data_IF_121339039104
#
_entry.id   IF_121339039104
#
_cell.length_a   1.000
_cell.length_b   1.000
_cell.length_c   1.000
_cell.angle_alpha   90.00
_cell.angle_beta   90.00
_cell.angle_gamma   90.00
#
_symmetry.space_group_name_H-M   'P 1'
#
loop_
_entity.id
_entity.type
_entity.pdbx_description
1 polymer ?
#
# COMPACT_ATOMS: atom_id res chain seq x y z
N UNK A 1 14.91 21.08 -15.68
CA UNK A 1 14.86 20.45 -14.28
C UNK A 1 14.71 19.15 -14.20
N UNK A 2 15.29 18.44 -13.49
CA UNK A 2 14.92 16.75 -13.39
C UNK A 2 13.60 17.15 -12.89
N UNK A 3 12.43 16.40 -13.75
CA UNK A 3 11.51 15.94 -12.49
C UNK A 3 10.97 14.21 -11.83
N UNK A 4 12.43 14.28 -11.53
CA UNK A 4 12.86 12.92 -11.14
C UNK A 4 12.14 13.04 -9.46
N UNK A 5 11.47 11.90 -9.31
CA UNK A 5 10.47 12.17 -7.77
C UNK A 5 11.41 12.18 -6.64
N UNK A 6 11.44 12.86 -5.25
CA UNK A 6 12.90 13.00 -4.24
C UNK A 6 12.61 11.60 -3.48
N UNK A 7 11.66 10.63 -3.99
CA UNK A 7 12.07 9.53 -2.94
C UNK A 7 12.15 8.55 -3.57
N UNK A 8 13.22 7.58 -3.49
CA UNK A 8 14.21 6.40 -3.29
C UNK A 8 13.44 5.20 -2.77
N UNK A 9 13.20 5.70 -2.00
CA UNK A 9 12.81 3.94 -0.97
C UNK A 9 11.21 4.37 -0.64
N UNK A 10 10.26 3.68 -0.54
CA UNK A 10 8.85 4.00 -0.75
C UNK A 10 8.49 2.45 0.10
N UNK A 11 7.48 3.07 0.89
CA UNK A 11 6.54 2.26 1.42
C UNK A 11 5.42 1.75 1.51
N UNK A 12 4.84 1.30 0.82
CA UNK A 12 3.06 1.13 1.09
C UNK A 12 2.31 0.50 1.92
N UNK A 13 1.26 1.28 2.34
CA UNK A 13 1.02 -0.18 3.36
C UNK A 13 -0.85 0.21 2.57
N UNK A 14 -1.08 -1.67 2.88
CA UNK A 14 -2.81 -1.65 2.25
C UNK A 14 -2.93 -3.00 3.38
N UNK A 15 -3.80 -3.41 4.47
CA UNK A 15 -3.80 -4.22 5.24
C UNK A 15 -5.52 -4.93 5.12
N UNK A 16 -5.90 -4.05 3.99
CA UNK A 16 -7.08 -4.69 3.76
C UNK A 16 -7.67 -6.07 3.06
N UNK A 17 -9.14 -6.38 2.89
CA UNK A 17 -8.84 -7.64 2.53
C UNK A 17 -8.40 -7.50 0.88
N UNK A 18 -8.61 -9.34 0.57
CA UNK A 18 -7.96 -9.37 -1.16
C UNK A 18 -8.85 -8.25 -2.30
N UNK A 19 -9.40 -8.00 -2.18
CA UNK A 19 -10.16 -7.08 -3.11
C UNK A 19 -9.82 -5.99 -2.56
N UNK A 20 -9.93 -5.42 -1.51
CA UNK A 20 -9.24 -3.91 -1.33
C UNK A 20 -7.67 -3.74 -1.93
N UNK A 21 -7.25 -4.96 -1.96
CA UNK A 21 -5.24 -4.81 -2.21
C UNK A 21 -5.71 -4.86 -3.70
N UNK A 22 -6.78 -5.89 -4.54
CA UNK A 22 -6.72 -5.36 -6.11
C UNK A 22 -7.32 -4.27 -6.52
N UNK A 23 -8.40 -3.99 -6.01
CA UNK A 23 -8.71 -2.03 -6.02
C UNK A 23 -7.70 -1.32 -6.26
N UNK A 24 -6.72 -1.39 -4.99
CA UNK A 24 -5.56 -0.32 -4.92
C UNK A 24 -4.64 -0.77 -5.76
N UNK A 25 -4.43 -1.48 -6.71
CA UNK A 25 -3.20 -1.93 -7.96
C UNK A 25 -3.23 -0.88 -8.80
N UNK A 26 -3.88 -0.16 -9.62
CA UNK A 26 -3.52 0.94 -10.30
C UNK A 26 -3.43 1.89 -9.49
N UNK A 27 -3.28 2.23 -8.25
CA UNK A 27 -2.49 3.61 -6.92
C UNK A 27 -1.10 2.89 -6.93
N UNK A 28 -0.90 1.55 -7.02
CA UNK A 28 0.18 1.28 -6.22
C UNK A 28 1.43 1.23 -7.83
N UNK A 29 0.53 0.99 -8.77
CA UNK A 29 1.10 0.79 -10.31
C UNK A 29 1.78 2.69 -10.52
N UNK A 30 0.42 4.03 -10.70
CA UNK A 30 1.27 4.45 -10.45
C UNK A 30 2.12 5.50 -9.84
N UNK A 31 2.43 5.18 -8.15
CA UNK A 31 3.73 5.10 -7.70
C UNK A 31 5.02 4.70 -8.58
N UNK A 32 4.68 2.83 -8.91
CA UNK A 32 6.12 2.56 -9.31
C UNK A 32 6.57 3.06 -11.26
N UNK A 33 5.15 3.95 -11.70
CA UNK A 33 5.47 4.39 -12.98
C UNK A 33 6.19 5.78 -12.81
N UNK A 34 5.83 6.40 -11.72
CA UNK A 34 5.88 7.47 -11.42
C UNK A 34 7.44 7.49 -10.74
N UNK A 35 7.81 6.50 -10.30
CA UNK A 35 9.42 6.36 -9.46
C UNK A 35 9.94 5.50 -9.69
N UNK A 36 10.18 4.47 -11.26
CA UNK A 36 10.36 3.38 -11.84
C UNK A 36 11.54 2.75 -10.71
N UNK A 37 12.67 4.11 -10.82
CA UNK A 37 14.18 3.51 -10.02
C UNK A 37 13.79 3.22 -8.35
N UNK A 38 12.94 3.46 -7.97
CA UNK A 38 12.45 3.83 -6.32
C UNK A 38 12.29 2.26 -6.03
N UNK A 39 12.98 1.87 -4.80
CA UNK A 39 12.37 0.84 -4.38
C UNK A 39 11.00 0.55 -3.31
N UNK A 40 10.35 0.00 -4.01
CA UNK A 40 8.83 0.16 -3.34
C UNK A 40 8.53 -1.35 -2.60
N UNK A 41 8.06 -1.27 -1.27
CA UNK A 41 8.15 -2.38 -0.46
C UNK A 41 6.78 -2.17 -0.54
N UNK A 42 5.79 -2.79 -0.02
CA UNK A 42 4.39 -3.40 0.94
C UNK A 42 4.03 -4.19 1.92
N UNK A 43 3.51 -3.15 2.74
CA UNK A 43 3.06 -3.89 4.41
C UNK A 43 2.00 -4.04 4.11
N UNK A 44 1.41 -5.47 4.66
CA UNK A 44 -0.14 -6.17 4.34
C UNK A 44 -0.35 -7.30 5.29
N UNK A 45 -0.83 -8.35 5.19
CA UNK A 45 -1.11 -8.94 6.41
C UNK A 45 -0.80 -10.21 6.15
N UNK A 46 -0.69 -10.92 6.49
CA UNK A 46 -0.22 -12.19 6.05
C UNK A 46 -1.00 -13.10 4.98
N UNK A 47 -2.34 -13.13 5.44
CA UNK A 47 -2.66 -13.96 4.03
C UNK A 47 -2.59 -13.49 2.83
N UNK A 48 -2.21 -12.62 2.77
CA UNK A 48 -2.03 -11.90 1.23
C UNK A 48 -0.85 -11.60 1.02
N UNK A 49 0.29 -12.18 1.94
CA UNK A 49 1.88 -11.68 1.33
C UNK A 49 1.80 -12.55 -0.16
N UNK A 50 1.53 -14.08 0.07
CA UNK A 50 1.63 -14.93 -1.18
C UNK A 50 1.30 -14.17 -2.42
N UNK A 51 -0.28 -13.76 -2.68
CA UNK A 51 -0.55 -13.32 -3.34
C UNK A 51 0.87 -11.93 -4.06
N UNK A 52 0.56 -10.83 -2.99
CA UNK A 52 1.43 -9.55 -3.37
C UNK A 52 2.56 -9.72 -3.96
N UNK A 53 3.41 -10.58 -3.52
CA UNK A 53 4.62 -11.63 -3.87
C UNK A 53 4.87 -11.72 -5.81
N UNK A 54 3.49 -11.92 -6.13
CA UNK A 54 3.75 -12.23 -7.48
C UNK A 54 3.89 -11.08 -8.46
N UNK A 55 3.32 -9.39 -7.88
CA UNK A 55 3.21 -8.19 -8.09
C UNK A 55 4.54 -7.94 -8.38
N UNK A 56 5.00 -7.86 -9.90
CA UNK A 56 6.45 -7.49 -10.47
C UNK A 56 7.38 -6.65 -10.17
N UNK A 57 6.32 -5.41 -9.82
CA UNK A 57 7.26 -4.18 -9.47
C UNK A 57 7.11 -3.98 -8.08
N UNK A 58 6.94 -4.55 -7.16
CA UNK A 58 7.38 -4.64 -5.73
C UNK A 58 8.66 -5.26 -5.37
N UNK A 59 9.19 -4.69 -4.68
CA UNK A 59 10.32 -5.54 -4.14
C UNK A 59 10.66 -6.43 -3.10
N UNK A 60 9.61 -5.51 -2.14
CA UNK A 60 9.47 -6.73 -0.72
C UNK A 60 8.04 -6.57 -0.19
N UNK A 61 7.25 -7.31 0.38
CA UNK A 61 6.38 -7.96 1.19
C UNK A 61 6.36 -7.89 2.24
N UNK A 62 6.40 -7.46 3.49
CA UNK A 62 6.45 -7.13 5.05
C UNK A 62 5.06 -7.19 5.37
N UNK A 63 5.24 -8.14 6.32
CA UNK A 63 3.78 -8.98 7.53
C UNK A 63 3.69 -7.59 8.39
N UNK A 64 2.59 -7.47 8.21
CA UNK A 64 1.65 -5.93 9.02
C UNK A 64 1.60 -6.90 10.52
N UNK A 65 2.06 -6.41 11.58
CA UNK A 65 1.86 -6.83 12.81
C UNK A 65 0.35 -7.05 13.19
N UNK A 66 -0.18 -7.63 14.12
CA UNK A 66 -1.27 -8.11 15.08
C UNK A 66 -1.06 -8.02 16.41
N UNK A 67 -0.09 -7.50 16.83
CA UNK A 67 0.39 -8.18 18.22
C UNK A 67 -0.38 -7.54 19.42
N UNK A 68 -0.70 -7.56 20.34
CA UNK A 68 -1.74 -7.42 21.30
C UNK A 68 -0.99 -6.13 22.09
N UNK A 69 -1.63 -5.06 22.76
CA UNK A 69 -1.16 -3.88 23.02
C UNK A 69 -0.31 -4.14 24.01
N UNK A 70 -0.18 -5.07 24.83
CA UNK A 70 0.81 -5.47 26.23
C UNK A 70 1.72 -6.36 25.40
N UNK A 71 1.94 -6.56 24.37
CA UNK A 71 3.39 -7.11 23.52
C UNK A 71 4.05 -6.26 22.94
N UNK A 72 4.37 -5.66 24.54
CA UNK A 72 5.56 -4.03 24.10
C UNK A 72 6.73 -4.61 23.34
N UNK A 73 7.58 -5.80 23.90
CA UNK A 73 9.08 -5.99 23.06
C UNK A 73 8.73 -6.38 21.40
N UNK A 74 7.67 -6.91 21.10
CA UNK A 74 7.27 -7.13 19.93
C UNK A 74 7.12 -6.04 18.97
N UNK A 75 6.25 -4.75 19.39
CA UNK A 75 6.09 -3.93 19.37
C UNK A 75 7.77 -3.05 18.72
N UNK A 76 7.71 -2.94 19.46
CA UNK A 76 9.27 -2.39 19.58
C UNK A 76 10.64 -2.79 18.56
N UNK A 77 10.64 -4.19 18.22
CA UNK A 77 11.15 -4.83 17.48
C UNK A 77 10.58 -4.57 16.11
N UNK A 78 9.09 -4.87 15.89
CA UNK A 78 8.93 -3.98 14.58
C UNK A 78 9.04 -2.59 14.14
N UNK A 79 8.89 -1.46 15.13
CA UNK A 79 9.52 -0.50 14.99
C UNK A 79 10.66 -0.36 14.70
N UNK A 80 11.51 -0.74 15.62
CA UNK A 80 13.23 -1.15 14.54
C UNK A 80 13.62 -1.59 13.65
N UNK A 81 12.71 -2.88 13.45
CA UNK A 81 13.05 -3.09 11.34
C UNK A 81 12.57 -2.22 10.55
N UNK A 82 11.39 -1.27 10.87
CA UNK A 82 10.93 -0.63 9.83
C UNK A 82 11.55 0.51 9.66
N UNK A 83 12.10 1.13 11.05
CA UNK A 83 13.11 2.09 10.58
C UNK A 83 14.18 1.60 10.12
N UNK A 84 14.65 0.64 10.99
CA UNK A 84 16.56 0.45 9.72
C UNK A 84 16.26 0.30 8.43
N UNK A 85 14.79 0.17 7.81
CA UNK A 85 14.77 0.01 5.73
C UNK A 85 15.10 1.83 5.74
N UNK A 86 14.99 2.84 6.62
CA UNK A 86 15.36 3.98 5.92
C UNK A 86 13.98 4.45 5.02
N UNK A 87 12.63 4.25 5.10
CA UNK A 87 12.07 4.66 4.19
C UNK A 87 12.13 6.28 3.87
N UNK A 88 11.96 7.07 2.54
CA UNK A 88 12.05 8.06 2.57
C UNK A 88 10.88 8.90 2.37
N UNK A 89 9.32 7.97 1.85
CA UNK A 89 7.84 8.12 1.92
C UNK A 89 7.77 6.85 2.31
N UNK A 90 6.13 7.30 3.07
CA UNK A 90 5.26 6.19 3.65
C UNK A 90 3.89 6.30 3.28
N UNK A 91 3.30 6.12 2.18
CA UNK A 91 2.20 5.88 1.52
C UNK A 91 1.30 4.87 2.10
N UNK A 92 0.13 5.61 2.90
CA UNK A 92 -0.51 5.04 4.04
C UNK A 92 -2.15 5.06 3.52
N UNK A 93 -2.85 4.05 2.42
CA UNK A 93 -3.55 3.84 1.35
C UNK A 93 -4.88 3.19 2.77
N UNK A 94 -4.43 2.51 3.86
CA UNK A 94 -5.23 2.09 4.81
C UNK A 94 -5.86 2.70 5.69
N UNK A 95 -5.55 4.27 6.07
CA UNK A 95 -5.68 5.13 6.90
C UNK A 95 -6.92 4.54 8.02
N UNK A 96 -6.59 3.64 8.93
CA UNK A 96 -6.90 3.11 9.81
C UNK A 96 -6.34 3.79 11.33
N UNK A 97 -7.13 3.37 12.78
CA UNK A 97 -6.51 3.86 13.94
C UNK A 97 -5.27 3.03 13.83
N UNK A 98 -5.04 1.69 13.29
CA UNK A 98 -3.31 0.97 13.84
C UNK A 98 -2.52 1.79 12.89
N UNK A 99 -2.79 2.25 11.50
CA UNK A 99 -2.13 2.93 10.26
C UNK A 99 -1.38 4.11 10.84
N UNK A 100 -2.17 4.87 11.52
CA UNK A 100 -1.67 6.06 12.55
C UNK A 100 -0.79 6.08 13.56
N UNK A 101 -1.09 4.60 14.36
CA UNK A 101 -0.02 4.11 15.69
C UNK A 101 1.11 3.54 14.79
N UNK A 102 1.01 2.96 13.56
CA UNK A 102 2.63 3.18 12.46
C UNK A 102 3.26 4.30 12.50
N UNK A 103 2.61 5.62 12.12
CA UNK A 103 3.34 6.58 11.91
C UNK A 103 4.30 6.58 13.03
N UNK A 104 3.14 6.76 14.41
CA UNK A 104 4.06 7.11 15.66
C UNK A 104 5.39 6.32 15.61
N UNK A 105 5.34 4.93 15.54
CA UNK A 105 6.55 3.68 15.95
C UNK A 105 7.27 4.19 15.07
N UNK A 106 7.06 4.32 13.46
CA UNK A 106 8.17 4.68 11.99
C UNK A 106 9.27 5.94 12.19
N UNK A 107 8.32 6.64 13.42
CA UNK A 107 8.92 7.82 13.44
C UNK A 107 8.32 9.01 12.60
N UNK A 108 8.69 10.21 13.00
CA UNK A 108 8.25 11.24 12.32
C UNK A 108 8.91 11.84 11.39
N UNK A 109 10.01 11.40 11.36
CA UNK A 109 10.95 12.33 10.48
C UNK A 109 10.61 11.82 8.75
N UNK A 110 10.14 10.94 8.84
CA UNK A 110 9.92 10.10 7.30
C UNK A 110 8.86 10.49 6.89
N UNK A 111 8.66 11.03 5.51
CA UNK A 111 7.76 11.75 4.98
C UNK A 111 6.53 10.86 4.81
N UNK A 112 5.29 11.31 4.90
CA UNK A 112 4.10 10.30 5.36
C UNK A 112 2.87 10.84 4.81
N UNK A 113 2.05 10.03 4.51
CA UNK A 113 0.61 10.43 3.30
C UNK A 113 -0.24 9.63 4.22
N UNK A 114 -1.49 10.23 4.06
CA UNK A 114 -2.35 9.49 5.23
C UNK A 114 -3.24 10.31 5.52
N UNK A 115 -3.94 9.99 6.90
CA UNK A 115 -4.94 10.42 7.70
C UNK A 115 -4.52 11.07 8.96
N UNK A 116 -2.65 10.43 9.44
CA UNK A 116 -2.67 10.72 10.62
C UNK A 116 -1.79 12.46 10.88
N UNK A 117 -2.29 13.15 11.78
CA UNK A 117 -2.52 14.97 12.33
C UNK A 117 -0.79 14.48 11.82
N UNK A 118 0.06 14.37 11.82
CA UNK A 118 1.55 14.83 11.47
C UNK A 118 1.68 14.34 10.11
N UNK A 119 0.82 13.76 9.53
CA UNK A 119 1.59 13.60 7.86
C UNK A 119 1.47 14.87 7.14
N UNK A 120 2.41 14.97 6.00
CA UNK A 120 3.17 15.84 5.39
C UNK A 120 1.97 16.06 3.91
N UNK A 121 1.78 14.59 3.80
CA UNK A 121 0.86 14.89 2.97
C UNK A 121 -0.83 14.48 3.24
N UNK A 122 -1.57 15.06 3.64
CA UNK A 122 -2.54 15.13 4.29
C UNK A 122 -3.80 14.12 3.51
N UNK A 123 -4.37 13.06 3.39
CA UNK A 123 -5.42 12.45 2.30
C UNK A 123 -7.13 13.21 2.73
N UNK A 124 -7.07 13.61 2.26
CA UNK A 124 -8.62 14.30 1.96
C UNK A 124 -9.61 13.14 2.88
N UNK A 125 -10.24 14.12 4.23
CA UNK A 125 -10.89 13.39 5.55
C UNK A 125 -12.64 13.02 4.23
N UNK A 126 -13.10 12.21 4.11
CA UNK A 126 -14.47 11.91 4.04
C UNK A 126 -15.42 13.03 4.95
N UNK A 127 -15.91 14.04 3.59
CA UNK A 127 -16.99 14.67 3.59
C UNK A 127 -18.19 13.70 3.58
N UNK A 128 -18.68 13.66 4.86
CA UNK A 128 -20.37 13.59 4.57
C UNK A 128 -20.65 13.93 4.54
N UNK A 129 -22.22 14.43 3.61
CA UNK A 129 -23.43 13.14 3.38
C UNK A 129 -22.82 11.98 2.22
N UNK A 130 -21.77 12.73 0.97
CA UNK A 130 -21.82 12.07 -0.46
C UNK A 130 -20.64 10.72 -0.01
N UNK A 131 -21.36 9.43 -0.42
CA UNK A 131 -20.62 8.51 -0.24
C UNK A 131 -18.99 8.13 -1.39
N UNK A 132 -18.55 9.23 -1.13
CA UNK A 132 -17.42 8.99 -2.22
C UNK A 132 -16.98 7.93 -2.33
N UNK A 133 -16.61 7.67 -3.35
CA UNK A 133 -15.73 6.34 -4.02
C UNK A 133 -14.71 5.97 -3.41
N UNK A 134 -13.91 4.69 -2.75
CA UNK A 134 -13.09 4.59 -2.69
C UNK A 134 -12.00 5.49 -3.21
N UNK A 135 -11.86 4.97 -4.79
CA UNK A 135 -10.47 5.92 -5.47
C UNK A 135 -10.49 6.66 -5.96
N UNK A 136 -11.90 7.41 -5.09
CA UNK A 136 -11.71 9.39 -5.62
C UNK A 136 -10.70 9.48 -4.29
N UNK A 137 -10.83 8.88 -2.84
CA UNK A 137 -10.03 9.61 -1.83
C UNK A 137 -8.74 9.02 -2.50
N UNK A 138 -8.32 8.13 -3.06
CA UNK A 138 -6.78 7.54 -3.49
C UNK A 138 -6.71 8.60 -4.33
N UNK A 139 -7.35 8.95 -5.59
CA UNK A 139 -6.71 9.90 -6.72
C UNK A 139 -6.51 11.08 -5.77
N UNK A 140 -7.61 11.72 -5.06
CA UNK A 140 -6.74 12.57 -3.97
C UNK A 140 -5.65 12.71 -3.31
N UNK A 141 -5.01 11.71 -2.62
CA UNK A 141 -3.69 11.64 -2.13
C UNK A 141 -3.00 11.19 -2.52
N UNK A 142 -3.12 10.86 -4.50
CA UNK A 142 -1.89 10.77 -5.16
C UNK A 142 -1.77 12.51 -6.03
N UNK A 143 -3.00 12.73 -6.06
CA UNK A 143 -2.81 14.34 -6.08
C UNK A 143 -1.64 15.21 -5.34
N UNK A 144 -2.24 15.02 -4.06
CA UNK A 144 -1.29 15.45 -3.06
C UNK A 144 -0.01 15.24 -3.22
N UNK A 145 0.27 14.26 -3.48
CA UNK A 145 2.05 13.77 -3.66
C UNK A 145 2.71 14.11 -4.85
N UNK A 146 1.79 14.54 -6.00
CA UNK A 146 2.13 15.05 -7.06
C UNK A 146 1.94 13.35 -8.19
N UNK A 147 1.58 12.44 -8.14
CA UNK A 147 1.65 11.39 -8.78
C UNK A 147 0.26 11.33 -9.43
N UNK A 148 0.60 11.15 -11.00
CA UNK A 148 -0.22 11.47 -11.82
C UNK A 148 -0.86 9.55 -11.19
N UNK A 149 -2.69 9.54 -11.33
CA UNK A 149 -3.21 8.78 -11.43
C UNK A 149 -4.14 8.07 -12.15
N UNK A 150 -3.49 8.74 -14.13
CA UNK A 150 -4.20 8.22 -15.22
C UNK A 150 -3.41 6.45 -15.51
N UNK A 151 -2.66 6.30 -15.36
CA UNK A 151 -2.04 4.77 -15.59
C UNK A 151 -2.56 3.95 -15.27
N UNK A 152 -3.03 2.76 -16.53
CA UNK A 152 -3.73 1.70 -16.15
C UNK A 152 -2.80 0.63 -15.45
N UNK A 153 -3.48 -0.15 -14.79
CA UNK A 153 -3.13 -1.17 -13.98
C UNK A 153 -2.52 -2.17 -14.92
N UNK A 154 -1.27 -2.15 -14.88
CA UNK A 154 -0.36 -3.41 -15.42
C UNK A 154 -0.96 -4.24 -14.93
N UNK A 155 -1.61 -5.50 -15.49
CA UNK A 155 -2.76 -6.75 -15.05
C UNK A 155 -1.92 -8.25 -15.35
N UNK A 156 -1.29 -7.48 -17.13
CA UNK A 156 -0.77 -9.07 -17.44
C UNK A 156 0.04 -9.84 -16.43
N UNK A 157 1.28 -9.48 -16.18
CA UNK A 157 1.77 -10.41 -14.97
C UNK A 157 0.23 -11.80 -14.34
N UNK A 158 -0.68 -11.55 -14.33
CA UNK A 158 -1.62 -12.34 -13.86
C UNK A 158 -1.78 -13.25 -14.62
N UNK A 159 -1.68 -13.40 -16.04
CA UNK A 159 -2.19 -14.20 -17.29
C UNK A 159 -1.07 -15.58 -16.62
N UNK A 160 0.43 -15.03 -16.09
CA UNK A 160 1.45 -16.22 -15.70
C UNK A 160 0.90 -17.34 -15.05
N UNK A 161 -0.29 -16.95 -14.42
CA UNK A 161 -0.55 -17.70 -13.06
C UNK A 161 -0.60 -19.67 -13.76
N UNK A 162 -0.21 -20.21 -13.12
CA UNK A 162 -0.66 -21.49 -13.36
C UNK A 162 -2.03 -21.88 -13.48
N UNK A 163 -2.40 -22.25 -14.63
CA UNK A 163 -3.53 -22.99 -14.56
C UNK A 163 -4.36 -23.31 -13.23
N UNK A 164 -5.59 -23.65 -12.96
CA UNK A 164 -5.97 -24.17 -11.75
C UNK A 164 -6.43 -25.54 -12.86
N UNK A 165 -5.92 -26.50 -12.59
CA UNK A 165 -6.06 -28.03 -12.98
C UNK A 165 -6.36 -29.28 -11.99
N UNK A 166 -7.35 -29.71 -12.33
CA UNK A 166 -8.38 -29.81 -13.69
C UNK A 166 -9.80 -28.75 -13.19
N UNK A 167 -9.85 -28.12 -14.12
CA UNK A 167 -10.66 -27.49 -13.96
C UNK A 167 -12.51 -28.25 -15.10
N UNK A 168 -13.10 -28.27 -14.54
CA UNK A 168 -14.50 -29.15 -15.19
C UNK A 168 -14.80 -28.44 -16.72
N UNK A 169 -15.29 -29.05 -17.31
CA UNK A 169 -15.55 -28.55 -18.64
C UNK A 169 -16.73 -27.00 -18.66
N UNK A 170 -17.78 -27.30 -17.49
CA UNK A 170 -18.43 -26.21 -17.26
C UNK A 170 -18.43 -26.24 -15.37
N UNK A 171 -18.27 -24.79 -15.28
CA UNK A 171 -18.43 -24.05 -13.88
C UNK A 171 -18.56 -22.56 -13.70
N UNK A 172 -19.17 -22.42 -12.60
CA UNK A 172 -19.43 -21.12 -12.26
C UNK A 172 -18.42 -20.67 -11.32
N UNK A 173 -17.92 -19.46 -11.47
CA UNK A 173 -17.20 -18.82 -10.30
C UNK A 173 -17.81 -17.61 -9.76
N UNK A 174 -17.67 -17.79 -8.49
CA UNK A 174 -18.62 -17.15 -7.21
C UNK A 174 -17.88 -16.28 -6.58
N UNK A 175 -17.60 -14.92 -6.60
CA UNK A 175 -16.89 -14.16 -5.96
C UNK A 175 -17.32 -12.99 -4.80
N UNK A 176 -17.07 -13.68 -3.54
CA UNK A 176 -18.12 -13.02 -2.55
C UNK A 176 -17.35 -12.00 -1.82
#
# INVERSE_FOLDING_TARGET
>A
MSDKPPYRKILLIKLGALGDILRSLPAMHAVHHHAPDAQIDLLTREPFIGFCRTIPWLNHVNPATTYRPWQISKWLDFARDMRSRNYDLVIDMQCKPRTIFYHLLFGLGTAWSGDSIFCQYKRPRRTKPVRQHPNELLRQQWKNLGIPFDVPADLDWLSEAPPINPLPARYVVLVC
#
